data_IF_752457415867
#
_entry.id   IF_752457415867
#
_cell.length_a   1.000
_cell.length_b   1.000
_cell.length_c   1.000
_cell.angle_alpha   90.00
_cell.angle_beta   90.00
_cell.angle_gamma   90.00
#
_symmetry.space_group_name_H-M   'P 1'
#
loop_
_entity.id
_entity.type
_entity.pdbx_description
1 polymer ?
#
# COMPACT_ATOMS: atom_id res chain seq x y z
N UNK A 1 -3.76 11.59 -17.39
CA UNK A 1 -4.13 11.56 -15.99
C UNK A 1 -5.66 11.56 -15.53
N UNK A 2 -6.13 10.57 -14.82
CA UNK A 2 -7.85 10.89 -14.56
C UNK A 2 -8.47 11.30 -13.75
N UNK A 3 -9.29 12.37 -13.37
CA UNK A 3 -9.68 12.31 -11.67
C UNK A 3 -11.11 11.74 -11.74
N UNK A 4 -11.27 11.40 -10.24
CA UNK A 4 -12.37 10.36 -10.24
C UNK A 4 -12.99 11.13 -8.62
N UNK A 5 -13.99 11.31 -8.86
CA UNK A 5 -14.83 12.00 -7.58
C UNK A 5 -16.18 10.63 -7.59
N UNK A 6 -16.41 10.00 -6.22
CA UNK A 6 -17.12 9.36 -6.00
C UNK A 6 -17.68 9.05 -4.33
N UNK A 7 -18.81 9.24 -4.35
CA UNK A 7 -19.31 8.78 -3.10
C UNK A 7 -18.72 7.71 -2.68
N UNK A 8 -19.16 6.39 -3.25
CA UNK A 8 -18.72 5.41 -2.50
C UNK A 8 -17.96 4.52 -4.20
N UNK A 9 -16.85 3.61 -3.60
CA UNK A 9 -16.00 2.76 -4.99
C UNK A 9 -15.72 2.02 -4.22
N UNK A 10 -15.55 0.26 -4.93
CA UNK A 10 -15.43 -0.95 -4.55
C UNK A 10 -13.97 -0.72 -4.91
N UNK A 11 -13.22 -0.60 -6.16
CA UNK A 11 -12.04 -0.97 -6.88
C UNK A 11 -11.46 0.30 -7.60
N UNK A 12 -10.30 0.59 -7.45
CA UNK A 12 -9.66 1.36 -8.25
C UNK A 12 -8.75 0.53 -9.25
N UNK A 13 -8.86 0.31 -10.51
CA UNK A 13 -7.56 -0.29 -11.10
C UNK A 13 -7.12 0.56 -12.27
N UNK A 14 -5.39 0.77 -12.28
CA UNK A 14 -4.75 1.49 -13.08
C UNK A 14 -4.04 0.26 -13.97
N UNK A 15 -4.06 0.39 -14.53
CA UNK A 15 -2.83 -0.28 -15.78
C UNK A 15 -2.53 0.33 -16.85
N UNK A 16 -1.22 -0.27 -17.29
CA UNK A 16 -0.41 0.51 -19.22
C UNK A 16 0.27 2.21 -19.08
N UNK A 17 0.51 2.48 -18.33
CA UNK A 17 0.63 3.69 -17.49
C UNK A 17 -0.50 5.09 -17.63
N UNK A 18 -1.56 4.20 -17.04
CA UNK A 18 -2.27 5.55 -16.73
C UNK A 18 -2.04 6.28 -15.79
N UNK A 19 -2.70 7.04 -15.04
CA UNK A 19 -2.62 7.62 -14.15
C UNK A 19 -3.75 8.08 -13.52
N UNK A 20 -3.98 7.76 -12.32
CA UNK A 20 -5.57 7.63 -11.38
C UNK A 20 -5.18 8.72 -10.11
N UNK A 21 -5.95 9.93 -10.09
CA UNK A 21 -5.92 10.70 -8.97
C UNK A 21 -7.39 10.76 -8.33
N UNK A 22 -7.89 10.53 -7.05
CA UNK A 22 -9.09 10.63 -6.35
C UNK A 22 -9.23 12.08 -5.79
N UNK A 23 -9.90 12.90 -6.60
CA UNK A 23 -9.70 14.17 -6.19
C UNK A 23 -10.47 14.82 -4.55
N UNK A 24 -11.52 13.69 -4.01
CA UNK A 24 -11.91 13.96 -2.31
C UNK A 24 -11.72 12.67 -1.75
N UNK A 25 -11.88 13.01 -0.46
CA UNK A 25 -11.64 11.48 0.71
C UNK A 25 -12.68 10.98 0.18
N UNK A 26 -12.34 9.18 0.20
CA UNK A 26 -12.85 8.37 0.30
C UNK A 26 -13.38 7.57 1.40
N UNK A 27 -14.45 8.25 2.12
CA UNK A 27 -14.85 7.33 3.58
C UNK A 27 -16.05 6.29 3.23
N UNK A 28 -15.53 5.08 3.40
CA UNK A 28 -16.27 4.16 3.35
C UNK A 28 -15.92 2.93 4.02
N UNK A 29 -15.86 1.62 4.77
CA UNK A 29 -15.96 0.49 4.93
C UNK A 29 -14.55 -0.25 4.10
N UNK A 30 -14.50 -0.49 2.82
CA UNK A 30 -13.60 -0.99 2.15
C UNK A 30 -13.01 -0.46 0.36
N UNK A 31 -11.49 -0.79 0.40
CA UNK A 31 -11.40 -0.30 -1.36
C UNK A 31 -10.58 -1.37 -1.10
N UNK A 32 -10.32 -1.64 -2.50
CA UNK A 32 -9.35 -2.07 -3.41
C UNK A 32 -8.14 -1.50 -4.01
N UNK A 33 -7.55 -1.24 -3.89
CA UNK A 33 -6.51 -0.68 -5.11
C UNK A 33 -5.62 -1.11 -5.84
N UNK A 34 -5.68 -1.53 -6.81
CA UNK A 34 -4.57 -2.02 -7.93
C UNK A 34 -4.25 -1.61 -9.40
N UNK A 35 -2.84 -1.80 -9.20
CA UNK A 35 -1.87 -0.66 -10.14
C UNK A 35 -0.95 -1.38 -11.11
N UNK A 36 -0.78 -1.83 -12.33
CA UNK A 36 -0.07 -2.57 -12.88
C UNK A 36 0.49 -1.65 -14.08
N UNK A 37 1.62 -2.09 -14.45
CA UNK A 37 2.33 -2.01 -16.01
C UNK A 37 2.94 -0.50 -15.75
N UNK A 38 3.48 0.12 -14.55
CA UNK A 38 4.00 1.33 -14.51
C UNK A 38 2.35 2.60 -14.26
N UNK A 39 1.49 2.20 -13.82
CA UNK A 39 0.09 2.73 -13.40
C UNK A 39 0.45 3.37 -12.15
N UNK A 40 -0.36 4.65 -12.08
CA UNK A 40 -0.15 5.31 -10.41
C UNK A 40 -1.43 5.46 -9.99
N UNK A 41 -1.66 5.60 -8.69
CA UNK A 41 -2.80 5.83 -8.26
C UNK A 41 -2.83 6.60 -7.17
N UNK A 42 -3.70 7.75 -6.85
CA UNK A 42 -3.52 8.34 -5.65
C UNK A 42 -4.53 8.44 -5.02
N UNK A 43 -4.53 8.47 -3.80
CA UNK A 43 -5.85 8.07 -3.12
C UNK A 43 -5.79 9.12 -1.46
N UNK A 44 -7.05 9.37 -0.92
CA UNK A 44 -6.88 9.91 -0.19
C UNK A 44 -8.34 9.34 0.77
N UNK A 45 -8.10 8.20 1.81
CA UNK A 45 -8.77 7.53 2.41
C UNK A 45 -9.71 7.67 3.79
N UNK A 46 -10.24 7.34 4.02
CA UNK A 46 -11.03 6.91 5.60
C UNK A 46 -11.72 5.64 5.30
N UNK A 47 -10.99 4.50 5.98
CA UNK A 47 -11.35 3.23 6.07
C UNK A 47 -11.05 1.89 6.80
N UNK A 48 -12.06 1.33 7.02
CA UNK A 48 -11.53 -0.35 7.69
C UNK A 48 -10.76 -0.63 7.11
N UNK A 49 -11.09 -1.26 5.89
CA UNK A 49 -10.66 -2.26 5.28
C UNK A 49 -9.77 -1.60 4.07
N UNK A 50 -8.70 -1.60 4.08
CA UNK A 50 -7.88 -1.41 2.47
C UNK A 50 -6.91 -2.65 2.21
N UNK A 51 -7.16 -2.71 0.88
CA UNK A 51 -6.42 -3.30 0.16
C UNK A 51 -5.58 -2.91 -1.18
N UNK A 52 -4.62 -3.68 -1.05
CA UNK A 52 -3.18 -2.15 -2.34
C UNK A 52 -2.76 -3.73 -2.55
N UNK A 53 -2.85 -3.82 -4.49
CA UNK A 53 -2.07 -4.93 -5.12
C UNK A 53 -1.06 -3.74 -5.87
N UNK A 54 0.06 -4.19 -6.03
CA UNK A 54 0.98 -3.30 -7.23
C UNK A 54 1.80 -4.10 -8.08
N UNK A 55 1.72 -4.03 -9.40
CA UNK A 55 2.45 -4.98 -9.96
C UNK A 55 3.36 -4.23 -11.31
N UNK A 56 4.80 -5.21 -11.67
CA UNK A 56 5.12 -4.36 -12.72
C UNK A 56 5.56 -2.86 -12.66
N UNK A 57 5.65 -2.75 -12.07
CA UNK A 57 6.67 -0.94 -11.52
C UNK A 57 5.41 -0.13 -11.45
N UNK A 58 4.69 -0.79 -10.94
CA UNK A 58 3.08 0.33 -10.80
C UNK A 58 3.75 0.89 -9.16
N UNK A 59 2.72 2.36 -9.47
CA UNK A 59 2.88 3.10 -7.69
C UNK A 59 2.12 3.47 -7.65
N UNK A 60 1.36 2.81 -5.87
CA UNK A 60 0.21 3.56 -5.45
C UNK A 60 1.21 4.48 -4.60
N UNK A 61 0.01 5.54 -4.11
CA UNK A 61 0.45 7.05 -3.45
C UNK A 61 -1.12 6.52 -2.61
N UNK A 62 -0.99 6.66 -1.40
CA UNK A 62 -2.45 6.79 -0.28
C UNK A 62 -2.04 7.48 1.16
N UNK A 63 -3.02 8.31 1.34
CA UNK A 63 -2.93 9.09 2.38
C UNK A 63 -4.23 9.00 3.27
N UNK A 64 -4.54 9.08 4.49
CA UNK A 64 -5.38 9.75 5.27
C UNK A 64 -5.11 8.37 6.58
N UNK A 65 -6.67 7.44 6.29
CA UNK A 65 -6.88 6.31 7.64
C UNK A 65 -7.19 5.09 7.58
N UNK A 66 -6.58 4.08 7.92
CA UNK A 66 -7.77 2.78 7.56
C UNK A 66 -7.08 2.03 8.74
N UNK A 67 -8.06 1.21 9.25
CA UNK A 67 -7.86 0.45 10.86
C UNK A 67 -7.01 -1.08 10.03
N UNK A 68 -7.60 -1.62 9.21
CA UNK A 68 -6.59 -3.05 8.32
C UNK A 68 -6.41 -2.50 7.03
N UNK A 69 -5.05 -2.69 6.76
CA UNK A 69 -4.52 -2.74 5.12
C UNK A 69 -3.73 -4.08 4.89
N UNK A 70 -3.83 -4.44 3.99
CA UNK A 70 -3.37 -5.62 2.86
C UNK A 70 -2.97 -5.26 2.10
N UNK A 71 -1.26 -5.57 1.76
CA UNK A 71 -1.14 -4.81 0.52
C UNK A 71 -0.22 -6.69 0.06
N UNK A 72 -0.22 -5.99 -1.21
CA UNK A 72 0.75 -7.42 -1.90
C UNK A 72 1.62 -6.47 -3.22
N UNK A 73 2.77 -6.71 -3.10
CA UNK A 73 3.51 -5.84 -4.04
C UNK A 73 4.50 -7.08 -5.35
N UNK A 74 4.69 -7.36 -6.20
CA UNK A 74 4.75 -7.83 -7.13
C UNK A 74 5.96 -7.27 -7.94
N UNK A 75 7.32 -7.54 -8.75
CA UNK A 75 7.34 -7.24 -9.29
C UNK A 75 8.11 -5.90 -9.72
N UNK A 76 8.47 -4.97 -8.74
CA UNK A 76 9.02 -4.01 -8.50
C UNK A 76 8.31 -2.83 -8.16
N UNK A 77 6.96 -2.95 -8.13
CA UNK A 77 6.23 -2.52 -7.52
C UNK A 77 6.42 -1.69 -6.20
N UNK A 78 5.45 -0.49 -5.89
CA UNK A 78 5.75 0.33 -5.08
C UNK A 78 4.65 0.86 -4.11
N UNK A 79 4.73 1.53 -3.14
CA UNK A 79 3.48 1.96 -2.21
C UNK A 79 3.79 2.82 -1.33
N UNK A 80 3.71 4.08 -1.41
CA UNK A 80 3.94 4.92 -0.38
C UNK A 80 2.85 5.34 0.66
N UNK A 81 2.72 4.72 1.88
CA UNK A 81 1.49 4.79 2.50
C UNK A 81 2.20 5.57 3.94
N UNK A 82 3.03 6.32 3.60
CA UNK A 82 3.72 6.92 5.41
C UNK A 82 2.56 7.50 5.55
N UNK A 83 2.16 8.58 5.31
CA UNK A 83 0.77 9.53 5.42
C UNK A 83 -0.17 8.97 5.86
N UNK A 84 -0.38 7.21 5.61
CA UNK A 84 -1.27 6.61 6.05
C UNK A 84 -1.42 5.97 7.18
N UNK A 85 -2.33 6.17 7.86
CA UNK A 85 -2.64 5.95 9.36
C UNK A 85 -3.20 4.39 9.56
N UNK A 86 -2.55 3.06 9.58
CA UNK A 86 -2.99 2.40 10.09
C UNK A 86 -2.86 1.50 11.44
N UNK A 87 -3.63 0.79 11.82
CA UNK A 87 -3.57 0.09 12.66
C UNK A 87 -3.12 -1.21 13.12
N UNK A 88 -3.31 -2.02 11.91
CA UNK A 88 -2.78 -3.33 11.25
C UNK A 88 -2.60 -3.07 9.93
N UNK A 89 -0.93 -4.04 9.70
CA UNK A 89 -0.91 -3.65 8.17
C UNK A 89 0.24 -5.32 8.16
N UNK A 90 -0.74 -5.97 6.87
CA UNK A 90 0.03 -7.04 6.88
C UNK A 90 0.43 -6.71 4.80
N UNK A 91 1.78 -7.25 4.59
CA UNK A 91 2.33 -7.08 3.49
C UNK A 91 3.02 -8.32 3.51
N UNK A 92 2.94 -8.54 1.76
CA UNK A 92 3.74 -9.31 0.95
C UNK A 92 4.43 -8.89 -0.02
N UNK A 93 5.58 -9.05 -0.21
CA UNK A 93 6.38 -8.31 -1.35
C UNK A 93 7.32 -9.44 -1.93
N UNK A 94 6.58 -9.80 -3.38
CA UNK A 94 7.17 -11.41 -3.68
C UNK A 94 8.71 -11.01 -4.88
N UNK A 95 9.20 -9.56 -5.12
CA UNK A 95 10.05 -9.49 -6.54
C UNK A 95 10.25 -8.34 -6.48
N UNK A 96 11.53 -7.72 -5.40
CA UNK A 96 11.74 -6.40 -5.62
C UNK A 96 11.23 -5.25 -5.74
N UNK A 97 10.40 -5.58 -4.58
CA UNK A 97 9.19 -3.86 -4.42
C UNK A 97 9.65 -3.21 -3.21
N UNK A 98 8.62 -1.94 -3.05
CA UNK A 98 9.68 -1.03 -1.81
C UNK A 98 7.77 -0.50 -1.49
N UNK A 99 7.81 -0.75 0.31
CA UNK A 99 6.91 0.02 0.53
C UNK A 99 7.13 0.66 1.05
N UNK A 100 6.55 1.83 1.94
CA UNK A 100 6.41 2.90 3.05
C UNK A 100 4.82 2.24 3.77
N UNK A 101 5.27 2.05 4.76
CA UNK A 101 4.09 2.12 5.66
C UNK A 101 4.03 2.57 7.61
N UNK A 102 3.12 3.08 7.57
CA UNK A 102 3.09 3.74 9.13
C UNK A 102 1.96 2.95 9.33
N UNK A 103 1.82 1.99 10.77
CA UNK A 103 1.43 1.12 11.96
C UNK A 103 1.31 1.58 13.16
N UNK A 104 0.22 1.26 14.20
CA UNK A 104 0.73 1.99 15.67
C UNK A 104 -0.09 0.22 16.12
N UNK A 105 -0.12 -0.53 16.01
CA UNK A 105 -1.21 -1.53 16.11
C UNK A 105 0.17 -3.23 15.86
N UNK A 106 -0.08 -3.89 14.83
CA UNK A 106 0.44 -4.56 14.12
C UNK A 106 1.43 -5.07 12.67
N UNK A 107 2.39 -5.43 12.62
CA UNK A 107 2.54 -5.64 11.29
C UNK A 107 2.89 -6.87 10.64
N UNK A 108 2.71 -6.81 10.18
CA UNK A 108 3.33 -8.69 9.38
C UNK A 108 3.29 -8.28 7.84
N UNK A 109 4.75 -8.46 7.85
CA UNK A 109 5.51 -8.25 6.82
C UNK A 109 6.32 -9.83 5.96
N UNK A 110 6.16 -9.87 4.63
CA UNK A 110 7.03 -10.90 4.44
C UNK A 110 7.39 -10.63 2.82
N UNK A 111 8.66 -10.82 3.03
CA UNK A 111 9.12 -9.84 2.07
C UNK A 111 10.50 -10.62 1.41
N UNK A 112 10.38 -11.03 -0.16
CA UNK A 112 11.36 -11.42 -0.68
C UNK A 112 11.91 -11.12 -1.47
N UNK A 113 13.37 -11.43 -2.51
CA UNK A 113 13.99 -11.49 -3.98
C UNK A 113 14.44 -9.56 -3.70
N UNK A 114 14.79 -9.27 -2.57
CA UNK A 114 15.59 -7.87 -2.67
C UNK A 114 14.26 -6.82 -2.51
N UNK A 115 13.10 -7.03 -1.75
CA UNK A 115 12.09 -6.33 -1.44
C UNK A 115 12.31 -5.36 -0.09
N UNK A 116 12.25 -3.94 0.09
CA UNK A 116 12.14 -3.86 1.32
C UNK A 116 10.97 -3.21 1.67
N UNK A 117 10.12 -3.07 3.31
CA UNK A 117 9.64 -2.29 3.75
C UNK A 117 10.19 -1.02 4.91
N UNK A 118 9.65 -0.46 4.35
CA UNK A 118 10.05 0.40 5.39
C UNK A 118 8.81 1.05 6.56
N UNK A 119 8.74 0.74 7.70
CA UNK A 119 7.67 0.92 8.79
C UNK A 119 7.93 2.02 9.96
N UNK A 120 7.05 2.79 9.47
CA UNK A 120 7.16 4.28 10.44
C UNK A 120 6.00 3.88 11.40
N UNK A 121 6.23 4.92 12.43
CA UNK A 121 4.97 4.87 13.52
C UNK A 121 5.61 3.56 14.49
N UNK A 122 4.86 3.25 15.60
CA UNK A 122 5.48 2.70 16.61
C UNK A 122 4.69 1.46 16.87
N UNK A 123 4.57 0.16 15.71
CA UNK A 123 3.77 -0.79 15.90
C UNK A 123 4.32 -1.59 17.00
N UNK A 124 3.12 -2.38 18.28
CA UNK A 124 3.44 -2.58 19.35
C UNK A 124 4.42 -4.51 18.78
N UNK A 125 3.70 -4.75 17.63
CA UNK A 125 4.09 -6.21 17.25
C UNK A 125 4.40 -6.00 16.10
N UNK A 126 6.13 -6.39 15.59
CA UNK A 126 6.10 -6.52 14.37
C UNK A 126 6.43 -8.35 13.90
N UNK A 127 6.04 -8.69 13.12
CA UNK A 127 6.28 -10.11 13.01
C UNK A 127 7.18 -9.86 11.41
N UNK A 128 8.03 -9.91 10.91
CA UNK A 128 8.81 -10.35 10.02
C UNK A 128 9.57 -11.94 9.43
N UNK A 129 8.97 -11.81 7.82
CA UNK A 129 9.59 -12.82 7.35
C UNK A 129 10.49 -12.38 6.13
N UNK A 130 11.78 -12.49 6.39
CA UNK A 130 12.79 -12.07 4.98
C UNK A 130 13.42 -13.15 4.51
N UNK A 131 13.39 -13.15 2.93
CA UNK A 131 14.08 -13.86 2.09
C UNK A 131 14.74 -13.85 1.40
N UNK A 132 15.87 -14.33 0.69
CA UNK A 132 16.71 -13.80 -0.65
C UNK A 132 16.90 -12.33 -0.72
N UNK A 133 17.45 -11.71 0.32
CA UNK A 133 17.98 -10.02 0.43
C UNK A 133 16.63 -9.28 0.51
N UNK A 134 15.80 -9.79 1.43
CA UNK A 134 14.58 -9.09 1.58
C UNK A 134 14.55 -7.82 2.92
N UNK A 135 14.00 -7.36 2.98
CA UNK A 135 14.39 -6.50 4.30
C UNK A 135 13.02 -5.74 4.54
N UNK A 136 12.79 -5.33 6.01
CA UNK A 136 12.54 -4.76 6.85
C UNK A 136 12.93 -3.49 7.72
N UNK A 137 12.78 -2.22 7.68
CA UNK A 137 13.37 -1.67 8.27
C UNK A 137 12.65 -0.63 9.71
N UNK A 138 12.53 -0.71 10.53
CA UNK A 138 11.86 0.36 11.18
C UNK A 138 12.24 1.92 11.27
N UNK A 139 11.31 2.85 10.74
CA UNK A 139 11.87 3.90 10.54
C UNK A 139 11.17 5.03 12.37
N UNK A 140 11.99 5.60 12.47
CA UNK A 140 10.99 6.93 13.43
C UNK A 140 11.43 8.23 13.20
#
# INVERSE_FOLDING_TARGET
>A
QITIQFKKLDKIDARQNASIKVDSKLKQESLHLNASEGADIFADVNLDNLYVDTNTGAEIEVEGKTEDQEVSINTGGKLFAKNLKSTNTTISIKAGGVADITANGRVEAKVRAGGTVNVYGNPKTLDQNTLFGGKVIRKN
#
